data_IF_201113657851
#
_entry.id   IF_201113657851
#
_cell.length_a   1.000
_cell.length_b   1.000
_cell.length_c   1.000
_cell.angle_alpha   90.00
_cell.angle_beta   90.00
_cell.angle_gamma   90.00
#
_symmetry.space_group_name_H-M   'P 1'
#
loop_
_entity.id
_entity.type
_entity.pdbx_description
1 polymer ?
#
# COMPACT_ATOMS: atom_id res chain seq x y z
N UNK A 1 21.09 -10.82 -29.75
CA UNK A 1 20.07 -9.50 -29.68
C UNK A 1 18.87 -9.87 -29.66
N UNK A 2 18.30 -10.37 -29.06
CA UNK A 2 16.74 -10.44 -28.60
C UNK A 2 15.79 -9.67 -29.12
N UNK A 3 14.91 -9.80 -30.09
CA UNK A 3 13.60 -8.83 -30.78
C UNK A 3 13.08 -8.55 -29.68
N UNK A 4 12.91 -7.09 -29.54
CA UNK A 4 12.14 -6.54 -28.07
C UNK A 4 10.96 -6.75 -29.10
N UNK A 5 9.94 -7.77 -27.77
CA UNK A 5 8.52 -7.75 -27.58
C UNK A 5 7.67 -6.98 -27.94
N UNK A 6 6.58 -7.01 -29.26
CA UNK A 6 5.48 -5.92 -29.09
C UNK A 6 4.39 -6.42 -28.58
N UNK A 7 3.96 -6.10 -27.41
CA UNK A 7 2.94 -6.36 -27.03
C UNK A 7 1.63 -5.38 -27.58
N UNK A 8 1.85 -4.83 -28.38
CA UNK A 8 1.02 -4.03 -29.20
C UNK A 8 0.18 -4.83 -30.24
N UNK A 9 1.26 -5.61 -31.09
CA UNK A 9 0.39 -6.87 -32.22
C UNK A 9 -0.69 -7.62 -31.62
N UNK A 10 -1.62 -7.09 -32.13
CA UNK A 10 -2.64 -7.78 -32.33
C UNK A 10 -2.55 -9.83 -32.70
N UNK A 11 -1.64 -9.64 -33.56
CA UNK A 11 -1.43 -11.34 -34.28
C UNK A 11 -0.22 -11.70 -33.09
N UNK A 12 0.71 -11.20 -32.27
CA UNK A 12 1.91 -11.84 -31.39
C UNK A 12 0.67 -12.58 -30.37
N UNK A 13 1.32 -13.90 -30.42
CA UNK A 13 0.78 -14.71 -29.02
C UNK A 13 1.91 -15.28 -28.80
N UNK A 14 2.20 -14.92 -27.32
CA UNK A 14 3.15 -14.95 -26.14
C UNK A 14 3.56 -16.72 -25.78
N UNK A 15 4.46 -16.84 -25.66
CA UNK A 15 4.92 -18.53 -25.30
C UNK A 15 4.55 -18.00 -23.96
N UNK A 16 4.27 -19.87 -22.84
CA UNK A 16 4.74 -19.64 -21.55
C UNK A 16 5.24 -19.16 -20.75
N UNK A 17 6.40 -19.13 -21.62
CA UNK A 17 7.71 -18.80 -20.75
C UNK A 17 7.68 -17.14 -20.69
N UNK A 18 7.32 -15.95 -21.98
CA UNK A 18 7.24 -14.88 -22.20
C UNK A 18 6.24 -14.49 -21.16
N UNK A 19 5.03 -15.18 -21.21
CA UNK A 19 3.95 -14.80 -20.69
C UNK A 19 4.12 -14.72 -18.80
N UNK A 20 5.09 -16.04 -18.19
CA UNK A 20 5.49 -15.97 -17.20
C UNK A 20 6.76 -14.72 -16.41
N UNK A 21 7.10 -14.26 -17.88
CA UNK A 21 8.74 -13.21 -17.39
C UNK A 21 7.49 -11.77 -17.29
N UNK A 22 6.30 -11.72 -18.43
CA UNK A 22 5.51 -10.54 -18.25
C UNK A 22 5.39 -10.61 -17.19
N UNK A 23 4.49 -11.71 -16.40
CA UNK A 23 3.61 -11.66 -15.05
C UNK A 23 4.42 -11.13 -13.93
N UNK A 24 5.97 -11.54 -13.94
CA UNK A 24 7.06 -11.44 -12.89
C UNK A 24 7.04 -9.62 -13.14
N UNK A 25 7.55 -9.43 -14.22
CA UNK A 25 7.65 -7.71 -14.45
C UNK A 25 6.69 -7.07 -14.24
N UNK A 26 5.17 -7.02 -14.53
CA UNK A 26 3.87 -6.44 -14.31
C UNK A 26 3.78 -6.55 -12.83
N UNK A 27 4.11 -7.69 -11.90
CA UNK A 27 3.92 -7.12 -10.66
C UNK A 27 5.00 -7.29 -9.56
N UNK A 28 6.24 -7.16 -10.24
CA UNK A 28 7.57 -6.66 -9.51
C UNK A 28 7.35 -5.17 -9.09
N UNK A 29 7.44 -5.35 -7.47
CA UNK A 29 7.27 -4.43 -6.48
C UNK A 29 6.13 -4.65 -5.40
N UNK A 30 5.02 -5.14 -6.53
CA UNK A 30 3.87 -4.72 -5.59
C UNK A 30 3.30 -5.37 -4.18
N UNK A 31 4.44 -6.33 -3.98
CA UNK A 31 4.58 -7.19 -2.42
C UNK A 31 5.27 -5.95 -1.55
N UNK A 32 6.06 -5.21 -2.25
CA UNK A 32 7.20 -4.12 -1.44
C UNK A 32 6.32 -3.23 -1.00
N UNK A 33 5.49 -2.77 -2.29
CA UNK A 33 4.25 -1.38 -2.30
C UNK A 33 3.48 -1.80 -0.88
N UNK A 34 2.50 -3.42 -1.27
CA UNK A 34 1.52 -3.52 -0.05
C UNK A 34 1.68 -3.33 1.13
N UNK A 35 3.36 -4.00 1.60
CA UNK A 35 3.53 -3.97 2.81
C UNK A 35 4.32 -2.62 3.33
N UNK A 36 4.38 -1.74 2.55
CA UNK A 36 4.71 -0.12 3.10
C UNK A 36 3.75 0.34 3.43
N UNK A 37 2.24 -0.01 1.92
CA UNK A 37 1.08 0.84 2.64
C UNK A 37 0.63 0.12 3.78
N UNK A 38 0.40 -1.25 4.23
CA UNK A 38 0.48 -1.81 5.34
C UNK A 38 0.77 -0.85 6.87
N UNK A 39 2.27 -0.64 6.80
CA UNK A 39 3.14 0.40 7.56
C UNK A 39 2.61 1.67 7.79
N UNK A 40 2.68 2.09 6.52
CA UNK A 40 1.55 3.48 6.72
C UNK A 40 0.36 3.63 7.61
N UNK A 41 -0.82 2.77 7.10
CA UNK A 41 -1.49 2.96 7.42
C UNK A 41 -1.55 2.57 9.04
N UNK A 42 -0.68 1.35 9.75
CA UNK A 42 -0.64 1.31 11.19
C UNK A 42 -0.02 2.50 11.84
N UNK A 43 0.99 3.10 11.22
CA UNK A 43 1.33 4.49 11.69
C UNK A 43 0.20 5.54 11.94
N UNK A 44 -1.18 5.52 11.34
CA UNK A 44 -2.01 6.18 10.78
C UNK A 44 -3.01 6.09 12.11
N UNK A 45 -3.05 5.15 11.94
CA UNK A 45 -3.94 4.32 13.13
C UNK A 45 -3.43 4.86 14.34
N UNK A 46 -2.11 4.03 15.04
CA UNK A 46 -1.31 4.79 15.83
C UNK A 46 -1.92 6.14 16.11
N UNK A 47 -1.65 6.75 15.58
CA UNK A 47 -1.70 8.59 15.51
C UNK A 47 -2.67 8.78 15.97
N UNK A 48 -3.61 8.29 15.08
CA UNK A 48 -5.47 8.75 15.41
C UNK A 48 -5.71 8.13 17.03
N UNK A 49 -5.23 6.72 17.15
CA UNK A 49 -5.60 6.80 18.64
C UNK A 49 -5.01 7.50 19.45
N UNK A 50 -3.72 8.27 19.43
CA UNK A 50 -2.97 9.11 20.26
C UNK A 50 -4.38 10.06 20.48
N UNK A 51 -4.22 10.61 19.54
CA UNK A 51 -4.59 12.02 19.73
C UNK A 51 -6.19 12.36 19.96
N UNK A 52 -7.15 10.50 19.68
CA UNK A 52 -8.32 10.67 20.39
C UNK A 52 -8.15 10.33 21.70
N UNK A 53 -6.97 9.54 22.78
CA UNK A 53 -7.28 9.56 23.76
C UNK A 53 -6.53 10.89 24.23
N UNK A 54 -5.74 11.64 23.49
CA UNK A 54 -5.23 12.93 24.40
C UNK A 54 -6.28 13.73 24.39
N UNK A 55 -7.53 13.81 23.35
CA UNK A 55 -8.69 14.75 23.17
C UNK A 55 -9.68 14.63 24.29
N UNK A 56 -10.10 13.07 24.44
CA UNK A 56 -10.63 12.79 25.65
C UNK A 56 -10.43 12.76 27.26
N UNK A 57 -8.99 12.36 27.25
CA UNK A 57 -7.94 13.03 28.99
C UNK A 57 -8.88 15.14 28.75
N UNK A 58 -8.62 15.87 27.66
CA UNK A 58 -8.75 16.80 27.60
C UNK A 58 -10.01 16.98 28.59
N UNK A 59 -11.10 16.57 27.37
CA UNK A 59 -12.53 17.03 27.91
C UNK A 59 -12.23 16.28 29.18
N UNK A 60 -12.26 15.13 29.86
CA UNK A 60 -12.13 14.72 31.17
C UNK A 60 -11.70 15.94 32.25
N UNK A 61 -11.05 16.16 32.09
CA UNK A 61 -10.08 17.28 32.69
C UNK A 61 -10.93 18.57 32.75
N UNK A 62 -11.57 19.13 31.46
CA UNK A 62 -12.13 20.46 31.75
C UNK A 62 -13.49 20.43 32.50
N UNK A 63 -14.58 18.63 31.99
CA UNK A 63 -15.78 17.94 33.35
C UNK A 63 -14.95 17.83 34.70
N UNK A 64 -13.82 18.11 35.29
CA UNK A 64 -13.34 17.42 36.50
C UNK A 64 -13.17 19.09 37.42
N UNK A 65 -13.48 20.48 36.39
CA UNK A 65 -12.98 21.13 37.04
C UNK A 65 -13.99 21.54 38.61
N UNK A 66 -14.00 21.79 39.43
CA UNK A 66 -14.57 21.90 40.85
C UNK A 66 -15.10 23.53 40.74
N UNK A 67 -16.27 23.61 40.63
CA UNK A 67 -16.83 24.94 41.26
C UNK A 67 -16.68 25.11 43.11
#
# INVERSE_FOLDING_TARGET
MRPAINLADPDFEPSDEQLIGLSARAFAGVREAHRQSQRELREKIAKARADALAALESRLAQGRAPT
#
